data_IF_306162558136
#
_entry.id   IF_306162558136
#
_cell.length_a   1.000
_cell.length_b   1.000
_cell.length_c   1.000
_cell.angle_alpha   90.00
_cell.angle_beta   90.00
_cell.angle_gamma   90.00
#
_symmetry.space_group_name_H-M   'P 1'
#
loop_
_entity.id
_entity.type
_entity.pdbx_description
1 polymer ?
#
# COMPACT_ATOMS: atom_id res chain seq x y z
N UNK A 1 46.19 41.83 4.02
CA UNK A 1 45.41 41.83 4.74
C UNK A 1 44.28 40.59 3.90
N UNK A 2 43.28 39.57 4.31
CA UNK A 2 43.20 38.75 3.52
C UNK A 2 42.15 38.58 2.94
N UNK A 3 41.43 37.86 1.79
CA UNK A 3 40.64 37.48 1.10
C UNK A 3 39.61 36.69 1.57
N UNK A 4 38.10 36.72 2.30
CA UNK A 4 37.05 35.32 2.21
C UNK A 4 35.78 35.65 2.14
N UNK A 5 36.01 35.76 0.74
CA UNK A 5 34.03 35.12 -0.04
C UNK A 5 34.08 33.77 0.22
N UNK A 6 33.25 33.53 1.23
CA UNK A 6 32.69 31.99 1.03
C UNK A 6 31.77 31.61 1.73
N UNK A 7 30.75 31.34 0.42
CA UNK A 7 29.72 30.60 0.38
C UNK A 7 28.07 30.15 1.00
N UNK A 8 27.19 30.39 0.84
CA UNK A 8 25.67 29.62 1.02
C UNK A 8 25.01 29.42 0.17
N UNK A 9 25.27 28.29 -0.66
CA UNK A 9 24.59 27.66 -1.61
C UNK A 9 23.98 26.60 -1.23
N UNK A 10 22.68 27.24 -0.29
CA UNK A 10 22.06 26.18 -0.24
C UNK A 10 20.19 26.79 -0.13
N UNK A 11 19.66 27.14 -1.75
CA UNK A 11 18.21 27.43 -1.78
C UNK A 11 17.68 26.72 -3.29
N UNK A 12 18.90 26.13 -3.74
CA UNK A 12 18.17 25.96 -5.31
C UNK A 12 17.92 24.47 -5.60
N UNK A 13 18.45 23.74 -4.40
CA UNK A 13 17.67 22.35 -4.31
C UNK A 13 16.13 21.98 -4.07
N UNK A 14 15.82 22.67 -2.80
CA UNK A 14 14.31 22.38 -2.53
C UNK A 14 13.03 22.60 -3.71
N UNK A 15 13.71 23.98 -4.45
CA UNK A 15 13.02 24.77 -5.28
C UNK A 15 12.46 23.37 -6.76
N UNK A 16 13.70 22.69 -6.69
CA UNK A 16 13.93 21.84 -7.92
C UNK A 16 12.71 20.69 -7.70
N UNK A 17 12.99 20.40 -6.41
CA UNK A 17 12.40 19.06 -6.28
C UNK A 17 10.36 19.61 -6.49
N UNK A 18 10.08 20.81 -6.46
CA UNK A 18 9.07 21.24 -5.92
C UNK A 18 8.19 21.46 -7.93
N UNK A 19 9.37 21.46 -8.76
CA UNK A 19 8.90 21.63 -10.12
C UNK A 19 8.96 20.00 -10.94
N UNK A 20 9.25 19.02 -9.85
CA UNK A 20 8.59 17.69 -10.73
C UNK A 20 7.29 17.37 -10.20
N UNK A 21 6.30 17.93 -11.11
CA UNK A 21 4.67 17.93 -11.15
C UNK A 21 5.02 16.51 -10.94
N UNK A 22 4.39 15.85 -9.27
CA UNK A 22 4.80 14.53 -9.08
C UNK A 22 3.51 13.57 -9.94
N UNK A 23 4.28 12.80 -10.75
CA UNK A 23 3.65 12.24 -11.99
C UNK A 23 3.03 11.23 -11.16
N UNK A 24 1.56 11.06 -11.60
CA UNK A 24 0.43 9.24 -11.27
C UNK A 24 1.40 8.51 -11.21
N UNK A 25 2.71 7.85 -11.94
CA UNK A 25 3.38 6.77 -11.28
C UNK A 25 4.44 7.26 -10.51
N UNK A 26 4.69 8.15 -9.71
CA UNK A 26 5.63 8.29 -8.79
C UNK A 26 4.82 8.19 -7.64
N UNK A 27 3.21 9.02 -7.46
CA UNK A 27 2.23 8.46 -6.63
C UNK A 27 2.04 7.16 -6.83
N UNK A 28 1.73 6.20 -7.62
CA UNK A 28 1.67 4.76 -8.03
C UNK A 28 2.77 3.75 -7.22
N UNK A 29 4.56 4.32 -7.67
CA UNK A 29 5.11 3.98 -6.61
C UNK A 29 5.64 4.06 -5.20
N UNK A 30 4.59 5.20 -4.67
CA UNK A 30 4.61 5.54 -3.10
C UNK A 30 3.15 5.02 -2.54
N UNK A 31 2.53 4.40 -3.24
CA UNK A 31 1.00 3.80 -2.69
C UNK A 31 1.92 2.03 -2.77
N UNK A 32 2.35 1.65 -3.85
CA UNK A 32 2.75 -0.05 -3.96
C UNK A 32 4.06 -0.14 -2.73
N UNK A 33 5.02 1.16 -2.38
CA UNK A 33 5.73 0.81 -1.74
C UNK A 33 5.02 0.71 0.23
N UNK A 34 4.73 1.75 0.11
CA UNK A 34 3.79 1.72 1.36
C UNK A 34 2.40 0.49 1.81
N UNK A 35 2.14 -0.26 0.40
CA UNK A 35 1.06 -1.15 0.74
C UNK A 35 2.51 -2.52 0.68
N UNK A 36 3.25 -2.53 0.11
CA UNK A 36 4.32 -3.66 0.56
C UNK A 36 4.69 -3.76 1.65
N UNK A 37 4.97 -2.27 2.28
CA UNK A 37 5.84 -2.74 3.84
C UNK A 37 4.53 -2.41 4.69
N UNK A 38 3.53 -2.61 4.88
CA UNK A 38 2.77 -1.98 5.58
C UNK A 38 2.17 -3.90 6.42
N UNK A 39 1.82 -3.90 7.37
CA UNK A 39 1.69 -4.97 7.85
C UNK A 39 -0.24 -5.39 7.59
N UNK A 40 -1.07 -4.43 7.54
CA UNK A 40 -2.44 -4.61 7.65
C UNK A 40 -2.71 -3.52 5.64
N UNK A 41 -3.47 -4.05 5.48
CA UNK A 41 -4.22 -3.75 4.28
C UNK A 41 -5.01 -1.74 4.41
N UNK A 42 -3.73 -1.35 3.19
CA UNK A 42 -4.08 -0.08 3.50
C UNK A 42 -5.52 0.84 2.35
N UNK A 43 -5.99 2.11 2.62
CA UNK A 43 -6.73 2.29 1.53
C UNK A 43 -6.50 2.11 0.19
N UNK A 44 -7.37 1.73 -0.63
CA UNK A 44 -7.00 1.86 -2.01
C UNK A 44 -7.50 3.08 -2.62
N UNK A 45 -6.62 3.71 -3.61
CA UNK A 45 -6.57 4.73 -4.31
C UNK A 45 -7.04 4.53 -5.48
N UNK A 46 -8.47 4.37 -5.80
CA UNK A 46 -9.49 4.16 -6.38
C UNK A 46 -8.97 5.22 -8.13
N UNK A 47 -9.05 6.98 -7.29
CA UNK A 47 -9.00 7.55 -8.55
C UNK A 47 -7.42 7.62 -9.28
N UNK A 48 -6.53 6.93 -8.11
CA UNK A 48 -5.24 7.10 -8.81
C UNK A 48 -5.05 5.87 -10.02
N UNK A 49 -5.35 4.53 -9.26
CA UNK A 49 -5.43 3.26 -9.83
C UNK A 49 -6.27 3.98 -11.80
N UNK A 50 -7.59 4.28 -11.51
CA UNK A 50 -8.61 4.90 -12.56
C UNK A 50 -7.37 5.53 -13.61
N UNK A 51 -6.73 6.77 -13.25
CA UNK A 51 -6.03 7.43 -13.98
C UNK A 51 -4.67 6.75 -14.65
N UNK A 52 -4.07 5.95 -14.13
CA UNK A 52 -3.00 4.78 -14.15
C UNK A 52 -3.80 4.20 -15.55
N UNK A 53 -4.64 3.67 -15.19
CA UNK A 53 -5.19 2.54 -16.28
C UNK A 53 -5.65 3.23 -17.45
N UNK A 54 -6.05 4.75 -17.31
CA UNK A 54 -6.39 5.65 -18.67
C UNK A 54 -5.03 6.08 -18.85
N UNK A 55 -4.36 6.10 -18.55
CA UNK A 55 -3.04 6.41 -18.90
C UNK A 55 -2.26 5.38 -19.89
N UNK A 56 -2.50 3.88 -19.81
CA UNK A 56 -1.61 3.69 -19.79
C UNK A 56 -2.63 2.50 -21.21
N UNK A 57 -3.63 2.92 -21.31
CA UNK A 57 -4.56 2.93 -22.13
C UNK A 57 -4.05 3.48 -23.83
N UNK A 58 -3.87 4.82 -23.14
CA UNK A 58 -3.87 6.00 -24.29
C UNK A 58 -2.42 5.54 -24.53
N UNK A 59 -0.92 5.09 -23.65
CA UNK A 59 -0.04 5.25 -24.18
C UNK A 59 0.10 3.89 -25.24
N UNK A 60 -0.72 2.61 -24.49
CA UNK A 60 -0.66 1.91 -26.13
C UNK A 60 -1.34 1.98 -27.10
N UNK A 61 -2.46 2.84 -27.16
CA UNK A 61 -2.54 3.63 -28.65
C UNK A 61 -1.92 4.17 -29.47
N UNK A 62 -1.07 4.90 -28.56
CA UNK A 62 -0.15 5.64 -29.40
C UNK A 62 0.93 4.92 -29.33
N UNK A 63 1.42 3.75 -28.92
CA UNK A 63 2.81 3.00 -29.64
C UNK A 63 2.35 2.26 -30.79
N UNK A 64 1.02 1.54 -30.54
CA UNK A 64 0.48 0.99 -32.17
C UNK A 64 0.34 2.37 -33.31
N UNK A 65 -0.04 3.26 -32.94
CA UNK A 65 -0.04 4.19 -34.23
C UNK A 65 1.09 4.45 -34.44
N UNK A 66 2.45 4.60 -33.57
CA UNK A 66 3.66 5.09 -33.62
C UNK A 66 4.23 3.82 -34.79
N UNK A 67 3.92 2.67 -34.40
CA UNK A 67 4.42 1.84 -35.07
C UNK A 67 4.68 1.56 -36.45
N UNK A 68 2.62 2.02 -37.41
CA UNK A 68 2.36 2.35 -37.84
C UNK A 68 2.79 2.90 -38.89
N UNK A 69 3.01 4.41 -38.37
CA UNK A 69 3.66 5.65 -38.92
C UNK A 69 5.29 5.29 -39.16
N UNK A 70 5.84 4.10 -38.95
CA UNK A 70 7.31 4.02 -39.11
C UNK A 70 8.29 5.04 -38.47
N UNK A 71 7.83 5.44 -37.44
CA UNK A 71 9.13 6.09 -36.39
C UNK A 71 9.93 5.29 -35.93
N UNK A 72 11.15 5.94 -35.44
CA UNK A 72 12.47 4.99 -35.63
C UNK A 72 12.61 4.53 -33.92
N UNK A 73 12.91 2.96 -34.84
CA UNK A 73 12.84 2.34 -33.34
C UNK A 73 13.15 2.11 -32.24
N UNK A 74 14.13 3.14 -31.94
CA UNK A 74 14.77 3.20 -30.60
C UNK A 74 14.09 3.98 -29.78
N UNK A 75 13.48 5.25 -30.93
CA UNK A 75 12.29 5.61 -29.77
C UNK A 75 11.43 4.69 -29.20
N UNK A 76 10.58 3.99 -30.34
CA UNK A 76 9.43 2.78 -29.89
C UNK A 76 9.54 1.55 -28.89
N UNK A 77 10.88 1.23 -28.97
CA UNK A 77 11.67 0.84 -27.91
C UNK A 77 11.47 1.34 -26.22
N UNK A 78 12.21 2.92 -25.92
CA UNK A 78 11.92 3.53 -25.00
C UNK A 78 10.20 3.52 -24.20
N UNK A 79 9.06 3.77 -25.75
CA UNK A 79 7.53 3.86 -25.44
C UNK A 79 7.38 2.62 -24.83
N UNK A 80 7.48 1.53 -25.27
CA UNK A 80 7.31 0.27 -24.89
C UNK A 80 7.82 -0.79 -23.36
N UNK A 81 9.33 0.27 -23.50
CA UNK A 81 9.45 -0.01 -21.68
C UNK A 81 9.14 0.56 -20.86
N UNK A 82 8.83 1.53 -20.96
CA UNK A 82 8.07 2.44 -20.16
C UNK A 82 6.85 2.06 -20.12
N UNK A 83 5.87 1.74 -20.71
CA UNK A 83 4.84 1.21 -20.73
C UNK A 83 4.72 -0.35 -19.97
N UNK A 84 5.64 -0.80 -20.28
CA UNK A 84 5.86 -1.99 -19.41
C UNK A 84 6.36 -2.58 -17.92
N UNK A 85 6.99 -1.43 -17.97
CA UNK A 85 7.56 -0.67 -16.17
C UNK A 85 6.15 -0.22 -16.07
N UNK A 86 5.46 0.93 -16.02
CA UNK A 86 4.09 1.20 -15.68
C UNK A 86 2.97 0.09 -15.56
N UNK A 87 3.10 -1.02 -16.25
CA UNK A 87 2.17 -2.06 -16.12
C UNK A 87 2.64 -3.16 -15.09
N UNK A 88 3.64 -3.11 -15.46
CA UNK A 88 4.43 -4.13 -14.00
C UNK A 88 4.33 -3.76 -12.94
N UNK A 89 4.51 -1.89 -12.70
CA UNK A 89 4.10 -1.45 -11.03
C UNK A 89 2.46 -1.67 -10.94
N UNK A 90 1.91 -1.19 -11.60
CA UNK A 90 0.35 -1.73 -11.41
C UNK A 90 0.24 -2.68 -10.78
N UNK A 91 0.18 -3.81 -11.55
CA UNK A 91 0.12 -5.29 -11.75
C UNK A 91 0.58 -5.56 -10.06
N UNK A 92 1.87 -4.87 -9.45
CA UNK A 92 2.38 -5.51 -8.38
C UNK A 92 1.56 -4.94 -7.85
N UNK A 93 1.34 -3.79 -7.22
CA UNK A 93 0.73 -3.18 -6.38
C UNK A 93 -0.62 -3.75 -6.56
N UNK A 94 -1.51 -3.98 -7.50
CA UNK A 94 -2.91 -4.95 -6.92
C UNK A 94 -2.19 -6.24 -6.32
N UNK A 95 -1.57 -7.01 -6.95
CA UNK A 95 -1.29 -8.43 -6.25
C UNK A 95 -0.90 -8.18 -4.88
N UNK A 96 0.12 -7.48 -4.44
CA UNK A 96 0.05 -7.65 -2.90
C UNK A 96 -1.01 -7.35 -2.32
N UNK A 97 -1.69 -6.43 -2.93
CA UNK A 97 -3.13 -6.03 -2.17
C UNK A 97 -3.99 -7.40 -1.94
N UNK A 98 -4.13 -8.15 -3.11
CA UNK A 98 -4.85 -9.68 -3.22
C UNK A 98 -4.19 -11.02 -2.77
N UNK A 99 -2.60 -10.63 -2.23
CA UNK A 99 -2.04 -11.69 -1.55
C UNK A 99 -2.49 -11.34 0.05
N UNK A 100 -2.59 -9.80 0.47
CA UNK A 100 -2.82 -9.31 1.59
C UNK A 100 -4.43 -9.46 2.05
N UNK A 101 -5.46 -9.57 0.72
CA UNK A 101 -6.77 -9.86 1.61
C UNK A 101 -7.11 -11.40 1.70
N UNK A 102 -6.03 -12.15 0.72
CA UNK A 102 -5.97 -13.56 0.79
C UNK A 102 -5.86 -14.32 2.19
N UNK A 103 -4.93 -13.43 2.78
CA UNK A 103 -4.08 -13.68 3.62
C UNK A 103 -5.40 -13.38 4.98
N UNK A 104 -6.06 -12.35 5.01
CA UNK A 104 -6.40 -11.65 6.12
C UNK A 104 -8.19 -11.61 6.19
N UNK A 105 -8.47 -12.77 5.19
CA UNK A 105 -9.88 -13.01 4.59
C UNK A 105 -11.08 -12.22 5.44
N UNK A 106 -10.68 -13.93 6.61
CA UNK A 106 -11.93 -13.56 7.75
C UNK A 106 -12.02 -12.13 8.39
N UNK A 107 -10.40 -11.93 8.53
CA UNK A 107 -10.21 -10.44 9.24
C UNK A 107 -11.13 -9.31 9.28
N UNK A 108 -10.70 -9.20 7.32
CA UNK A 108 -11.38 -7.94 6.59
C UNK A 108 -12.75 -7.89 6.60
N UNK A 109 -13.16 -9.45 6.08
CA UNK A 109 -14.94 -9.67 6.35
C UNK A 109 -15.63 -9.12 7.54
N UNK A 110 -15.23 -9.17 8.86
CA UNK A 110 -15.50 -9.20 9.79
C UNK A 110 -15.64 -7.31 10.11
N UNK A 111 -14.85 -6.78 9.96
CA UNK A 111 -14.43 -5.44 10.39
C UNK A 111 -15.18 -4.31 8.64
N UNK A 112 -16.00 -3.51 9.14
CA UNK A 112 -16.23 -2.36 7.81
C UNK A 112 -15.27 -1.37 7.43
N UNK A 113 -14.39 -0.76 8.85
CA UNK A 113 -13.19 -0.01 8.59
C UNK A 113 -12.30 -0.72 7.66
N UNK A 114 -12.30 -2.01 7.36
CA UNK A 114 -11.14 -2.80 6.51
C UNK A 114 -12.19 -2.88 5.16
N UNK A 115 -13.19 -3.67 5.14
CA UNK A 115 -13.82 -3.00 3.78
C UNK A 115 -13.97 -2.30 3.25
N UNK A 116 -14.03 -1.05 3.82
CA UNK A 116 -14.18 0.65 3.30
C UNK A 116 -12.59 0.63 2.57
N UNK A 117 -11.34 0.11 2.54
CA UNK A 117 -10.28 0.19 2.32
C UNK A 117 -10.01 -0.58 1.38
N UNK A 118 -11.06 -1.02 0.37
CA UNK A 118 -10.98 -1.89 -0.98
C UNK A 118 -12.03 -1.64 -1.92
N UNK A 119 -11.62 -2.00 -2.92
CA UNK A 119 -12.23 -1.27 -4.12
C UNK A 119 -13.30 -2.71 -4.46
N UNK A 120 -14.34 -2.32 -5.40
CA UNK A 120 -15.72 -2.93 -5.34
C UNK A 120 -15.49 -4.42 -6.11
N UNK A 121 -14.63 -4.23 -6.84
CA UNK A 121 -13.58 -5.60 -7.50
C UNK A 121 -12.94 -6.65 -6.24
N UNK A 122 -12.43 -5.65 -5.65
CA UNK A 122 -11.63 -6.49 -4.20
C UNK A 122 -12.79 -6.96 -3.25
N UNK A 123 -13.66 -6.43 -3.24
CA UNK A 123 -14.75 -6.72 -1.95
C UNK A 123 -15.93 -8.20 -2.82
N UNK A 124 -16.04 -8.24 -3.87
CA UNK A 124 -16.70 -9.47 -4.47
C UNK A 124 -15.15 -10.14 -4.43
N UNK A 125 -14.01 -10.19 -4.56
CA UNK A 125 -13.13 -11.39 -4.35
C UNK A 125 -13.23 -11.63 -3.13
N UNK A 126 -12.66 -11.10 -2.33
CA UNK A 126 -12.82 -11.56 -0.73
C UNK A 126 -14.24 -12.32 -0.29
N UNK A 127 -15.34 -11.57 -0.49
CA UNK A 127 -16.97 -12.58 -0.43
C UNK A 127 -16.39 -14.04 -1.17
N UNK A 128 -16.45 -14.01 -2.39
CA UNK A 128 -16.36 -15.21 -3.40
C UNK A 128 -15.39 -15.88 -2.88
N UNK A 129 -14.37 -15.47 -2.16
CA UNK A 129 -13.00 -16.57 -1.64
C UNK A 129 -13.40 -16.66 -0.49
N UNK A 130 -14.05 -16.18 0.03
CA UNK A 130 -14.35 -16.40 2.12
C UNK A 130 -15.32 -17.66 2.14
N UNK A 131 -16.46 -17.31 1.10
CA UNK A 131 -17.71 -18.55 0.73
C UNK A 131 -16.85 -19.77 0.21
N UNK A 132 -16.13 -19.52 -0.73
CA UNK A 132 -15.37 -20.76 -1.48
C UNK A 132 -14.96 -21.51 -0.31
N UNK A 133 -13.33 -21.14 0.20
CA UNK A 133 -12.72 -21.61 1.57
C UNK A 133 -13.91 -22.14 2.76
N UNK A 134 -14.58 -21.63 3.08
CA UNK A 134 -15.61 -22.19 4.09
C UNK A 134 -16.77 -23.01 3.38
N UNK A 135 -16.77 -23.34 2.78
CA UNK A 135 -17.45 -24.70 1.79
C UNK A 135 -16.64 -25.56 1.85
N UNK A 136 -15.17 -25.10 1.71
CA UNK A 136 -14.37 -25.87 1.33
C UNK A 136 -13.92 -26.93 2.80
N UNK A 137 -13.94 -25.97 4.00
CA UNK A 137 -13.20 -26.36 4.77
C UNK A 137 -14.58 -27.13 5.75
N UNK A 138 -16.05 -27.11 5.69
CA UNK A 138 -16.81 -27.34 6.06
C UNK A 138 -17.66 -28.74 5.17
N UNK A 139 -16.81 -29.29 3.96
CA UNK A 139 -16.81 -30.62 3.16
C UNK A 139 -15.49 -31.20 3.63
N UNK A 140 -14.47 -31.06 3.77
CA UNK A 140 -13.28 -31.49 4.47
C UNK A 140 -13.33 -32.40 5.38
N UNK A 141 -13.41 -31.21 6.45
CA UNK A 141 -13.22 -31.65 7.91
C UNK A 141 -14.00 -31.06 8.62
N UNK A 142 -14.52 -30.01 8.50
CA UNK A 142 -15.35 -29.20 9.71
C UNK A 142 -16.89 -30.04 10.06
N UNK A 143 -17.45 -30.68 9.19
CA UNK A 143 -18.42 -31.59 8.87
C UNK A 143 -18.24 -32.51 9.88
N UNK A 144 -16.45 -33.54 10.34
CA UNK A 144 -16.61 -34.64 10.84
C UNK A 144 -15.85 -34.17 12.20
N UNK A 145 -16.20 -33.06 12.34
CA UNK A 145 -15.41 -32.60 13.68
C UNK A 145 -16.93 -33.16 14.95
N UNK A 146 -16.13 -32.64 15.84
CA UNK A 146 -17.55 -32.82 17.42
C UNK A 146 -18.35 -31.23 17.05
N UNK A 147 -19.03 -31.43 17.81
CA UNK A 147 -20.01 -29.53 17.24
C UNK A 147 -19.39 -28.36 18.48
N UNK A 148 -18.60 -29.02 19.20
CA UNK A 148 -17.29 -28.43 19.93
C UNK A 148 -16.84 -27.23 19.36
N UNK A 149 -16.25 -28.35 18.20
CA UNK A 149 -15.08 -27.93 16.84
C UNK A 149 -15.46 -27.51 16.04
N UNK A 150 -16.60 -27.19 15.03
CA UNK A 150 -16.80 -27.76 13.85
C UNK A 150 -16.90 -26.01 13.54
N UNK A 151 -16.51 -24.82 13.80
CA UNK A 151 -16.23 -23.27 13.20
C UNK A 151 -14.86 -23.49 12.75
N UNK A 152 -15.27 -22.61 11.91
CA UNK A 152 -13.74 -22.04 11.05
C UNK A 152 -13.56 -20.70 11.39
N UNK A 153 -14.27 -20.21 12.58
CA UNK A 153 -13.49 -18.91 13.40
C UNK A 153 -13.19 -19.12 14.92
N UNK A 154 -13.35 -19.94 15.61
CA UNK A 154 -13.31 -19.99 16.65
C UNK A 154 -12.30 -21.40 16.99
N UNK A 155 -11.53 -22.01 17.80
CA UNK A 155 -10.85 -22.76 18.25
C UNK A 155 -11.74 -24.01 19.32
N UNK A 156 -12.69 -23.75 19.55
CA UNK A 156 -13.76 -24.32 20.66
C UNK A 156 -15.28 -23.43 20.55
N UNK A 157 -16.56 -24.01 21.28
CA UNK A 157 -17.35 -23.45 21.25
C UNK A 157 -17.39 -22.58 22.67
N UNK A 158 -16.49 -22.94 24.07
CA UNK A 158 -16.08 -21.98 24.99
C UNK A 158 -15.29 -21.02 24.52
N UNK A 159 -14.85 -20.98 23.10
CA UNK A 159 -13.89 -19.51 22.91
C UNK A 159 -15.09 -18.11 22.73
N UNK A 160 -14.71 -17.15 23.39
CA UNK A 160 -15.93 -16.05 23.12
C UNK A 160 -15.55 -15.33 21.95
N UNK A 161 -14.46 -15.27 21.52
CA UNK A 161 -13.61 -14.51 20.50
C UNK A 161 -13.78 -15.10 19.76
N UNK A 162 -13.39 -14.71 17.98
CA UNK A 162 -13.07 -15.62 17.02
C UNK A 162 -11.29 -15.55 16.86
N UNK A 163 -10.71 -16.41 17.95
CA UNK A 163 -9.06 -16.85 18.32
C UNK A 163 -8.87 -17.28 16.78
N UNK A 164 -9.13 -18.25 16.40
CA UNK A 164 -8.45 -19.00 14.75
C UNK A 164 -9.20 -17.78 13.83
N UNK A 165 -9.20 -16.77 13.99
CA UNK A 165 -8.86 -15.68 12.58
C UNK A 165 -8.09 -14.74 12.53
N UNK A 166 -6.57 -15.12 11.64
CA UNK A 166 -5.21 -14.14 11.29
C UNK A 166 -5.88 -12.97 11.25
N UNK A 167 -5.27 -11.89 12.25
CA UNK A 167 -4.83 -10.53 11.96
C UNK A 167 -3.83 -10.01 12.08
N UNK A 168 -3.37 -8.83 11.01
CA UNK A 168 -2.73 -7.80 10.86
C UNK A 168 -1.77 -7.82 12.36
N UNK A 169 -0.53 -7.60 12.15
CA UNK A 169 0.02 -7.66 13.32
C UNK A 169 1.02 -6.08 12.94
N UNK A 170 0.27 -5.27 13.91
CA UNK A 170 0.15 -3.62 14.28
C UNK A 170 1.69 -3.40 14.68
N UNK A 171 1.91 -4.37 15.76
CA UNK A 171 3.29 -4.48 16.45
C UNK A 171 4.74 -4.64 15.64
N UNK A 172 4.22 -4.83 14.56
CA UNK A 172 5.45 -5.56 13.32
C UNK A 172 6.29 -3.70 13.22
N UNK A 173 7.92 -3.59 13.69
CA UNK A 173 8.34 -2.83 13.21
C UNK A 173 8.66 -2.68 11.80
N UNK A 174 8.77 -1.81 11.28
CA UNK A 174 8.87 -1.03 9.59
C UNK A 174 9.84 0.18 9.58
N UNK A 175 10.56 0.30 8.33
CA UNK A 175 11.33 1.52 7.90
C UNK A 175 10.54 2.31 7.70
N UNK A 176 10.31 3.96 7.50
CA UNK A 176 9.50 4.80 7.11
C UNK A 176 10.59 6.23 7.20
N UNK A 177 10.47 6.89 6.14
CA UNK A 177 10.61 8.41 5.96
C UNK A 177 9.64 9.45 6.24
N UNK A 178 9.98 10.15 6.67
CA UNK A 178 9.11 11.55 7.38
C UNK A 178 9.46 12.38 5.97
N UNK A 179 7.97 12.95 5.44
CA UNK A 179 7.93 13.94 4.21
C UNK A 179 8.58 15.41 4.80
N UNK A 180 7.77 15.43 5.90
CA UNK A 180 7.93 16.55 6.36
C UNK A 180 8.49 16.69 8.17
N UNK A 181 8.67 17.73 8.67
CA UNK A 181 8.41 17.79 10.30
C UNK A 181 7.51 17.24 11.10
N UNK A 182 7.73 16.39 11.98
CA UNK A 182 6.27 15.47 12.21
C UNK A 182 6.45 15.96 13.93
N UNK A 183 5.38 16.39 14.67
CA UNK A 183 5.74 16.41 15.98
C UNK A 183 4.80 15.53 16.79
N UNK A 184 5.07 15.52 18.24
CA UNK A 184 4.19 14.71 19.30
C UNK A 184 2.41 14.45 18.97
N UNK A 185 2.18 16.05 18.21
CA UNK A 185 0.80 16.14 18.41
C UNK A 185 -0.34 15.03 16.70
N UNK A 186 0.85 14.84 15.89
CA UNK A 186 0.37 14.14 14.53
C UNK A 186 0.23 12.67 14.70
N UNK A 187 0.92 12.49 16.12
CA UNK A 187 0.71 11.11 16.35
C UNK A 187 -0.80 10.62 17.80
N UNK A 188 -1.19 8.86 17.94
CA UNK A 188 -2.11 8.77 18.90
C UNK A 188 -1.84 9.45 20.36
N UNK A 189 -1.96 9.97 21.03
CA UNK A 189 -2.12 10.07 22.04
C UNK A 189 -1.52 9.00 23.12
N UNK A 190 -1.95 8.19 23.16
CA UNK A 190 -1.61 6.87 23.94
C UNK A 190 0.02 6.67 23.55
N UNK A 191 -0.04 6.98 22.14
CA UNK A 191 2.11 6.58 22.14
C UNK A 191 2.94 7.71 21.48
N UNK A 192 2.23 8.84 21.97
CA UNK A 192 3.10 10.40 22.48
C UNK A 192 4.64 10.11 23.10
N UNK A 193 4.37 9.44 23.76
CA UNK A 193 5.39 9.22 24.82
C UNK A 193 6.37 8.56 24.41
N UNK A 194 6.36 7.84 23.63
CA UNK A 194 7.18 5.90 22.62
C UNK A 194 8.37 7.42 21.34
N UNK A 195 7.31 8.11 20.95
CA UNK A 195 7.57 9.32 19.69
C UNK A 195 7.69 10.40 19.67
N UNK A 196 8.40 11.32 19.89
CA UNK A 196 8.27 12.63 20.14
C UNK A 196 8.27 13.68 19.07
N UNK A 197 9.18 13.09 18.00
CA UNK A 197 9.42 13.61 16.58
C UNK A 197 9.98 12.83 15.36
N UNK A 198 9.98 13.28 14.19
CA UNK A 198 11.00 12.92 13.30
C UNK A 198 11.05 14.29 12.36
N UNK A 199 12.32 13.96 11.88
CA UNK A 199 12.76 14.89 11.10
C UNK A 199 12.81 14.69 9.87
N UNK A 200 12.49 15.75 8.69
CA UNK A 200 12.21 15.75 7.68
C UNK A 200 13.55 14.62 6.98
N UNK A 201 12.86 13.35 5.95
CA UNK A 201 13.70 13.00 4.91
C UNK A 201 14.69 12.03 5.82
N UNK A 202 14.65 11.85 7.12
CA UNK A 202 15.43 10.88 8.32
C UNK A 202 14.94 9.50 8.16
N UNK A 203 15.18 8.47 7.90
CA UNK A 203 14.72 6.89 8.12
C UNK A 203 14.72 6.67 9.30
N UNK A 204 13.51 5.98 9.84
CA UNK A 204 13.64 5.70 11.38
C UNK A 204 13.01 4.42 11.55
N UNK A 205 13.05 3.49 11.86
CA UNK A 205 12.75 2.33 12.61
C UNK A 205 12.03 1.66 13.25
N UNK A 206 10.26 2.14 13.03
CA UNK A 206 9.35 2.32 14.55
C UNK A 206 8.26 0.86 14.80
N UNK A 207 7.62 0.69 15.19
CA UNK A 207 6.71 0.11 15.36
C UNK A 207 5.34 0.67 14.37
N UNK A 208 4.32 -0.10 13.45
CA UNK A 208 3.66 0.58 12.32
C UNK A 208 2.61 1.21 13.52
N UNK A 209 2.17 0.38 14.49
CA UNK A 209 1.27 1.01 15.32
C UNK A 209 1.02 2.68 15.31
N UNK A 210 2.21 3.39 16.16
CA UNK A 210 2.53 4.49 16.31
C UNK A 210 2.49 5.55 14.90
N UNK A 211 3.07 5.08 13.72
CA UNK A 211 2.54 5.97 12.56
C UNK A 211 1.95 5.87 11.51
N UNK A 212 0.95 4.54 11.80
CA UNK A 212 -0.41 4.17 11.46
C UNK A 212 -0.98 5.49 10.56
N UNK A 213 -2.01 6.55 11.68
CA UNK A 213 -2.26 7.59 11.42
C UNK A 213 -1.42 8.87 10.48
N UNK A 214 -0.12 9.15 11.27
CA UNK A 214 0.93 9.76 10.04
C UNK A 214 0.72 9.45 8.34
N UNK A 215 0.50 7.94 8.82
CA UNK A 215 0.96 7.63 7.38
C UNK A 215 -0.43 7.68 6.61
N UNK A 216 -1.66 7.53 7.01
CA UNK A 216 -3.21 7.54 6.64
C UNK A 216 -3.14 9.01 5.91
N UNK A 217 -2.14 10.04 6.68
CA UNK A 217 -2.32 11.18 6.52
C UNK A 217 -1.37 11.82 5.64
N UNK A 218 -0.62 10.77 5.04
CA UNK A 218 0.49 10.89 3.81
C UNK A 218 1.59 11.53 4.26
N UNK A 219 1.91 12.20 5.51
CA UNK A 219 2.84 12.41 6.06
C UNK A 219 4.25 11.60 6.11
N UNK A 220 3.99 10.63 6.27
CA UNK A 220 5.21 9.14 6.54
C UNK A 220 5.19 8.45 5.46
N UNK A 221 6.45 8.00 4.91
CA UNK A 221 6.31 6.89 3.67
C UNK A 221 6.82 5.95 4.14
N UNK A 222 7.01 4.80 4.08
CA UNK A 222 7.34 3.09 4.11
C UNK A 222 8.30 3.03 2.96
N UNK A 223 9.38 2.63 3.39
CA UNK A 223 10.60 2.04 2.47
C UNK A 223 10.57 0.63 2.27
#
# INVERSE_FOLDING_TARGET
MDSGTGEGSTSFTDDYETFISTTDVDLLKRAWRNEKAAPEILQYEAALVHRIKEQIELAEQNVEASEADGEDPLTMSLYQMDLDRTQFLLRSYLRVRLQKIEKYIFHILKTDESLNRLSDEEQTFAASCGDDLRAHLKETVLSKLPTDYNSELKQSAASEEDDMVPAPRLDSFVICKARQYISGLDFEPEYSHEITEMERDLLTFVCYKFIKKPLENGKIDLV
#
